data_IF_834837933645
#
_entry.id   IF_834837933645
#
_cell.length_a   1.000
_cell.length_b   1.000
_cell.length_c   1.000
_cell.angle_alpha   90.00
_cell.angle_beta   90.00
_cell.angle_gamma   90.00
#
_symmetry.space_group_name_H-M   'P 1'
#
loop_
_entity.id
_entity.type
_entity.pdbx_description
1 polymer ?
#
# COMPACT_ATOMS: atom_id res chain seq x y z
N UNK A 1 30.24 1.93 -5.32
CA UNK A 1 29.39 2.96 -4.37
C UNK A 1 27.62 2.55 -5.17
N UNK A 2 27.22 1.12 -4.61
CA UNK A 2 26.11 0.34 -5.36
C UNK A 2 25.50 -0.17 -4.00
N UNK A 3 25.09 0.48 -2.97
CA UNK A 3 24.42 -0.34 -1.64
C UNK A 3 23.24 0.32 -1.63
N UNK A 4 22.69 1.02 -2.96
CA UNK A 4 21.16 1.65 -2.06
C UNK A 4 19.99 1.18 -3.30
N UNK A 5 20.56 -0.12 -3.67
CA UNK A 5 19.21 -1.28 -4.25
C UNK A 5 18.85 -2.02 -3.57
N UNK A 6 18.58 -1.94 -2.41
CA UNK A 6 17.55 -2.04 -1.43
C UNK A 6 16.69 -1.40 -0.98
N UNK A 7 15.49 -1.19 -2.37
CA UNK A 7 14.30 -0.37 -2.10
C UNK A 7 13.76 -0.83 -2.90
N UNK A 8 12.23 -1.41 -2.71
CA UNK A 8 11.07 -1.50 -3.19
C UNK A 8 11.24 -3.09 -3.64
N UNK A 9 11.21 -4.23 -3.12
CA UNK A 9 10.36 -5.60 -4.41
C UNK A 9 8.97 -4.76 -4.28
N UNK A 10 9.40 -4.34 -5.58
CA UNK A 10 7.89 -4.00 -6.06
C UNK A 10 6.91 -4.97 -6.44
N UNK A 11 7.71 -6.28 -6.49
CA UNK A 11 6.60 -7.16 -7.05
C UNK A 11 5.81 -7.89 -5.82
N UNK A 12 6.25 -7.31 -4.42
CA UNK A 12 4.94 -7.86 -3.03
C UNK A 12 4.35 -6.88 -2.92
N UNK A 13 3.56 -5.45 -3.91
CA UNK A 13 2.20 -5.23 -3.44
C UNK A 13 1.65 -5.08 -4.45
N UNK A 14 0.73 -6.18 -4.01
CA UNK A 14 -0.55 -6.75 -4.41
C UNK A 14 -1.90 -5.87 -4.32
N UNK A 15 -2.36 -5.65 -5.00
CA UNK A 15 -3.51 -4.95 -5.64
C UNK A 15 -4.87 -5.99 -4.48
N UNK A 16 -5.08 -4.81 -3.81
CA UNK A 16 -6.54 -5.22 -2.66
C UNK A 16 -6.01 -5.95 -1.45
N UNK A 17 -4.47 -6.22 -1.19
CA UNK A 17 -4.09 -6.40 0.00
C UNK A 17 -4.30 -4.87 1.24
N UNK A 18 -4.51 -5.34 2.45
CA UNK A 18 -4.68 -3.98 3.47
C UNK A 18 -2.96 -3.74 3.78
N UNK A 19 -3.11 -2.94 4.10
CA UNK A 19 -1.63 -2.13 4.73
C UNK A 19 -1.64 -0.90 5.36
N UNK A 20 -1.14 -0.64 6.10
CA UNK A 20 -0.77 0.48 7.69
C UNK A 20 -0.30 1.70 6.99
N UNK A 21 -0.64 2.63 6.68
CA UNK A 21 -0.12 3.53 5.85
C UNK A 21 0.71 4.56 7.73
N UNK A 22 2.08 4.47 7.80
CA UNK A 22 2.84 4.64 8.70
C UNK A 22 3.07 6.64 8.71
N UNK A 23 2.45 7.12 7.96
CA UNK A 23 2.26 8.37 7.97
C UNK A 23 1.46 8.83 8.25
N UNK A 24 0.20 8.79 7.55
CA UNK A 24 -1.25 9.31 8.06
C UNK A 24 -2.00 8.37 9.27
N UNK A 25 -1.18 7.68 9.85
CA UNK A 25 -1.57 6.46 10.33
C UNK A 25 -2.95 5.97 10.84
N UNK A 26 -2.99 5.23 9.04
CA UNK A 26 -4.40 4.36 8.89
C UNK A 26 -4.43 3.57 8.03
N UNK A 27 -5.30 2.74 8.26
CA UNK A 27 -5.25 1.16 7.10
C UNK A 27 -6.12 1.96 5.97
N UNK A 28 -5.61 1.22 5.43
CA UNK A 28 -5.35 1.27 3.62
C UNK A 28 -5.27 0.03 2.68
N UNK A 29 -6.59 0.11 1.74
CA UNK A 29 -6.33 -1.07 0.35
C UNK A 29 -5.03 -0.43 -0.48
N UNK A 30 -3.86 -1.07 -0.85
CA UNK A 30 -3.64 -0.91 -2.11
C UNK A 30 -3.89 -1.01 -3.00
N UNK A 31 -4.07 0.29 -3.99
CA UNK A 31 -4.55 -0.41 -5.63
C UNK A 31 -3.66 -0.73 -6.68
N UNK A 32 -2.68 0.54 -6.59
CA UNK A 32 -1.68 0.22 -8.02
C UNK A 32 0.02 1.21 -8.09
N UNK A 33 0.84 0.88 -8.50
CA UNK A 33 2.36 1.59 -8.23
C UNK A 33 2.05 2.46 -9.43
N UNK A 34 1.76 3.77 -9.91
CA UNK A 34 2.49 4.50 -10.88
C UNK A 34 3.38 4.57 -11.18
N UNK A 35 4.08 4.81 -12.85
CA UNK A 35 5.05 5.01 -13.26
C UNK A 35 5.82 6.16 -12.50
N UNK A 36 5.01 6.78 -11.76
CA UNK A 36 5.69 7.88 -10.93
C UNK A 36 6.59 7.70 -9.49
N UNK A 37 6.34 6.32 -9.11
CA UNK A 37 6.83 5.50 -7.98
C UNK A 37 6.21 5.88 -6.79
N UNK A 38 5.01 6.51 -7.11
CA UNK A 38 3.86 6.59 -5.90
C UNK A 38 3.27 5.49 -6.12
N UNK A 39 2.56 4.70 -5.13
CA UNK A 39 1.58 3.94 -4.55
C UNK A 39 0.28 4.65 -4.73
N UNK A 40 -0.81 4.24 -5.22
CA UNK A 40 -2.19 4.76 -4.90
C UNK A 40 -2.92 3.53 -4.42
N UNK A 41 -3.33 4.60 -2.81
CA UNK A 41 -4.11 3.56 -1.84
C UNK A 41 -5.27 3.77 -2.12
N UNK A 42 -6.39 3.23 -1.33
CA UNK A 42 -8.06 3.39 -0.99
C UNK A 42 -8.19 3.13 0.41
N UNK A 43 -9.92 3.44 0.70
CA UNK A 43 -9.85 3.48 2.28
C UNK A 43 -10.70 1.89 2.03
N UNK A 44 -10.56 0.99 3.15
CA UNK A 44 -10.89 -0.41 3.18
C UNK A 44 -11.99 -0.57 3.51
N UNK A 45 -12.47 -1.79 2.31
CA UNK A 45 -13.38 -2.33 2.21
C UNK A 45 -15.06 -1.36 1.66
N UNK A 46 -14.77 -0.50 1.01
CA UNK A 46 -15.58 0.18 0.18
C UNK A 46 -15.41 -0.21 -1.45
N UNK A 47 -15.55 -1.79 -1.37
CA UNK A 47 -15.98 -2.55 -2.60
C UNK A 47 -17.72 -2.10 -3.25
N UNK A 48 -18.31 -1.65 -2.32
CA UNK A 48 -19.97 -1.09 -2.49
C UNK A 48 -20.40 0.00 -3.86
N UNK A 49 -19.26 0.21 -4.77
CA UNK A 49 -19.86 0.79 -5.64
C UNK A 49 -20.08 2.21 -5.83
N UNK A 50 -19.38 2.89 -4.44
CA UNK A 50 -19.73 4.70 -4.33
C UNK A 50 -18.45 5.33 -4.84
N UNK A 51 -17.99 6.25 -4.48
CA UNK A 51 -17.27 7.45 -4.88
C UNK A 51 -16.34 7.08 -3.90
N UNK A 52 -15.25 6.42 -3.93
CA UNK A 52 -14.18 5.96 -3.77
C UNK A 52 -12.97 7.07 -3.24
N UNK A 53 -12.55 7.52 -1.87
CA UNK A 53 -11.33 8.52 -1.95
C UNK A 53 -9.99 7.62 -2.47
N UNK A 54 -8.97 8.12 -3.37
CA UNK A 54 -8.10 7.83 -3.39
C UNK A 54 -7.26 8.68 -3.49
N UNK A 55 -5.47 8.19 -2.72
CA UNK A 55 -4.81 9.47 -2.84
C UNK A 55 -2.80 8.02 -3.27
N UNK A 56 -2.32 9.59 -3.16
CA UNK A 56 -0.91 8.69 -3.25
C UNK A 56 -0.22 9.16 -2.36
N UNK A 57 0.49 8.07 -2.17
CA UNK A 57 1.83 8.02 -0.94
C UNK A 57 3.00 7.29 -1.84
N UNK A 58 3.91 7.54 -0.64
CA UNK A 58 5.28 6.69 -0.85
C UNK A 58 5.10 5.22 -0.56
N UNK A 59 5.27 4.09 -1.25
CA UNK A 59 4.95 3.20 -1.18
C UNK A 59 6.18 2.54 0.39
N UNK A 60 6.98 3.44 0.55
CA UNK A 60 8.38 3.00 2.12
C UNK A 60 7.28 3.48 3.13
N UNK A 61 5.85 4.17 3.01
CA UNK A 61 5.33 4.25 3.89
C UNK A 61 4.77 3.43 4.66
N UNK A 62 4.42 2.48 3.48
CA UNK A 62 3.32 1.01 3.59
C UNK A 62 4.05 0.05 4.24
N UNK A 63 3.04 -0.22 5.70
CA UNK A 63 3.37 -1.79 6.32
C UNK A 63 2.57 -3.09 5.83
N UNK A 64 2.92 -4.23 5.40
CA UNK A 64 2.31 -4.94 5.06
C UNK A 64 1.56 -5.33 6.45
N UNK A 65 0.34 -5.52 6.84
CA UNK A 65 -0.43 -5.83 7.96
C UNK A 65 -0.32 -7.55 7.78
N UNK A 66 0.56 -8.62 8.32
CA UNK A 66 0.83 -9.87 8.09
C UNK A 66 -0.34 -10.26 8.85
N UNK A 67 -1.60 -10.61 8.39
CA UNK A 67 -2.52 -11.13 9.10
C UNK A 67 -2.17 -12.73 9.62
N UNK A 68 -1.61 -12.90 11.50
CA UNK A 68 -0.86 -13.63 11.86
C UNK A 68 -2.01 -14.31 12.17
N UNK A 69 -2.19 -15.76 11.14
CA UNK A 69 -3.43 -17.12 11.17
C UNK A 69 -3.06 -16.48 12.55
N UNK A 70 -4.10 -17.32 13.39
CA UNK A 70 -3.82 -18.07 14.67
C UNK A 70 -3.81 -19.07 13.92
N UNK A 71 -2.39 -20.12 14.94
CA UNK A 71 -2.64 -21.53 14.86
C UNK A 71 -3.52 -22.36 15.54
#
# INVERSE_FOLDING_TARGET
MDEQKMKYDLKRLIPGEIYWDNKHKEMVEFGYMGQTGLAIVYEPGDSGGGMQSSWGIDPDNLEKIVSKKPC
#
